data_IF_453077192013
#
_entry.id   IF_453077192013
#
_cell.length_a   1.000
_cell.length_b   1.000
_cell.length_c   1.000
_cell.angle_alpha   90.00
_cell.angle_beta   90.00
_cell.angle_gamma   90.00
#
_symmetry.space_group_name_H-M   'P 1'
#
loop_
_entity.id
_entity.type
_entity.pdbx_description
1 polymer ?
#
# COMPACT_ATOMS: atom_id res chain seq x y z
N UNK A 1 -24.12 5.55 -4.20
CA UNK A 1 -22.26 5.60 -4.45
C UNK A 1 -21.64 4.18 -3.97
N UNK A 2 -20.84 4.31 -4.92
CA UNK A 2 -20.38 2.75 -4.63
C UNK A 2 -18.60 3.47 -4.85
N UNK A 3 -17.86 2.66 -3.73
CA UNK A 3 -16.54 2.98 -3.62
C UNK A 3 -15.89 2.41 -5.21
N UNK A 4 -15.65 3.38 -6.59
CA UNK A 4 -15.09 2.83 -7.34
C UNK A 4 -14.82 3.67 -8.60
N UNK A 5 -14.21 3.80 -9.11
CA UNK A 5 -13.06 5.08 -9.93
C UNK A 5 -14.22 5.14 -11.09
N UNK A 6 -14.98 4.77 -11.37
CA UNK A 6 -15.73 5.03 -12.27
C UNK A 6 -17.07 5.95 -11.95
N UNK A 7 -17.35 5.81 -10.59
CA UNK A 7 -18.62 6.65 -9.60
C UNK A 7 -17.86 7.69 -9.61
N UNK A 8 -16.61 7.85 -9.23
CA UNK A 8 -15.86 9.10 -9.04
C UNK A 8 -15.92 10.91 -9.92
N UNK A 9 -16.67 10.07 -11.27
CA UNK A 9 -16.79 10.79 -12.09
C UNK A 9 -18.03 11.73 -11.99
N UNK A 10 -19.13 11.11 -11.15
CA UNK A 10 -20.24 11.63 -10.81
C UNK A 10 -19.46 12.98 -8.82
N UNK A 11 -18.84 13.57 -9.61
CA UNK A 11 -18.34 14.53 -9.02
C UNK A 11 -19.74 14.99 -8.28
N UNK A 12 -20.37 15.90 -8.23
CA UNK A 12 -21.78 16.48 -7.28
C UNK A 12 -22.30 15.61 -6.50
N UNK A 13 -22.45 14.54 -6.38
CA UNK A 13 -23.35 13.42 -5.87
C UNK A 13 -22.09 13.11 -4.75
N UNK A 14 -20.85 12.76 -4.98
CA UNK A 14 -19.87 13.30 -3.66
C UNK A 14 -19.69 14.36 -2.79
N UNK A 15 -19.77 15.43 -3.56
CA UNK A 15 -19.39 16.55 -3.18
C UNK A 15 -20.54 17.28 -1.84
N UNK A 16 -21.93 16.60 -2.89
CA UNK A 16 -23.08 16.44 -2.01
C UNK A 16 -23.20 15.78 -0.64
N UNK A 17 -22.47 14.53 -0.63
CA UNK A 17 -22.41 13.70 0.44
C UNK A 17 -21.53 13.91 1.57
N UNK A 18 -20.61 14.96 1.12
CA UNK A 18 -19.55 15.82 2.11
C UNK A 18 -18.37 15.02 1.91
N UNK A 19 -17.97 14.21 1.12
CA UNK A 19 -16.64 13.70 0.68
C UNK A 19 -15.62 14.71 -0.27
N UNK A 20 -14.38 15.46 -0.03
CA UNK A 20 -13.72 15.36 -0.46
C UNK A 20 -12.94 14.22 -1.36
N UNK A 21 -12.30 14.67 -2.78
CA UNK A 21 -12.37 13.83 -3.85
C UNK A 21 -10.90 13.96 -4.56
N UNK A 22 -9.92 13.22 -4.74
CA UNK A 22 -8.84 13.51 -5.35
C UNK A 22 -8.68 14.82 -6.23
N UNK A 23 -8.13 15.80 -6.48
CA UNK A 23 -7.27 16.84 -7.46
C UNK A 23 -6.55 16.66 -8.68
N UNK A 24 -6.22 15.37 -8.73
CA UNK A 24 -5.71 14.73 -10.08
C UNK A 24 -5.92 13.72 -10.69
N UNK A 25 -5.66 13.86 -11.66
CA UNK A 25 -5.50 12.39 -12.75
C UNK A 25 -5.33 11.12 -12.20
N UNK A 26 -6.35 10.36 -11.35
CA UNK A 26 -5.61 9.25 -11.17
C UNK A 26 -5.23 7.89 -11.75
N UNK A 27 -5.86 8.07 -13.18
CA UNK A 27 -5.65 6.91 -14.15
C UNK A 27 -4.21 7.39 -14.75
N UNK A 28 -3.74 8.66 -14.60
CA UNK A 28 -2.40 8.67 -15.47
C UNK A 28 -1.71 8.61 -14.30
N UNK A 29 -1.78 8.88 -12.73
CA UNK A 29 -0.98 9.05 -11.83
C UNK A 29 -0.56 6.98 -11.55
N UNK A 30 -2.13 6.48 -11.61
CA UNK A 30 -1.47 5.23 -11.72
C UNK A 30 -0.45 4.59 -13.18
N UNK A 31 -0.97 5.05 -13.82
CA UNK A 31 0.16 4.74 -15.48
C UNK A 31 1.44 4.93 -14.73
N UNK A 32 1.81 6.43 -14.37
CA UNK A 32 3.21 6.94 -14.26
C UNK A 32 3.58 6.21 -12.97
N UNK A 33 2.64 5.70 -11.91
CA UNK A 33 3.31 5.02 -11.11
C UNK A 33 4.01 3.51 -11.69
N UNK A 34 3.00 2.57 -12.16
CA UNK A 34 3.61 1.58 -13.16
C UNK A 34 4.91 1.50 -13.70
N UNK A 35 4.94 2.34 -14.48
CA UNK A 35 6.11 2.63 -15.66
C UNK A 35 7.14 3.26 -14.97
N UNK A 36 7.24 3.85 -13.17
CA UNK A 36 8.32 4.90 -12.92
C UNK A 36 7.82 4.63 -11.28
N UNK A 37 7.76 3.39 -10.76
CA UNK A 37 7.33 3.30 -9.49
C UNK A 37 8.43 4.39 -8.45
N UNK A 38 7.75 5.04 -7.72
CA UNK A 38 8.88 5.78 -6.87
C UNK A 38 8.81 5.42 -5.34
N UNK A 39 7.54 4.56 -4.87
CA UNK A 39 7.12 4.51 -3.97
C UNK A 39 6.55 3.51 -3.66
N UNK A 40 7.24 2.16 -2.80
CA UNK A 40 6.77 1.47 -2.27
C UNK A 40 6.25 1.23 -1.20
N UNK A 41 4.97 0.42 -0.23
CA UNK A 41 4.98 0.54 1.54
C UNK A 41 4.58 -0.83 1.55
N UNK A 42 5.31 -1.60 2.32
CA UNK A 42 4.77 -2.77 3.36
C UNK A 42 3.78 -2.60 4.07
N UNK A 43 2.52 -3.55 4.67
CA UNK A 43 1.77 -3.59 5.51
C UNK A 43 0.72 -2.61 5.03
N UNK A 44 -0.64 -3.54 4.32
CA UNK A 44 -1.32 -2.33 4.07
C UNK A 44 -2.89 -2.28 5.06
N UNK A 45 -2.35 -1.81 6.59
CA UNK A 45 -3.05 -1.83 7.12
C UNK A 45 -4.18 -0.27 7.98
N UNK A 46 -4.73 0.04 8.42
CA UNK A 46 -5.70 1.21 8.62
C UNK A 46 -4.53 2.34 8.88
N UNK A 47 -3.24 2.18 9.87
CA UNK A 47 -2.47 3.49 9.55
C UNK A 47 -1.84 4.13 8.30
N UNK A 48 -1.71 3.02 7.59
CA UNK A 48 -0.86 3.12 6.35
C UNK A 48 -2.55 3.99 5.20
N UNK A 49 -3.40 3.24 5.55
CA UNK A 49 -4.65 4.24 4.76
C UNK A 49 -4.69 5.75 4.88
N UNK A 50 -4.51 5.41 6.55
CA UNK A 50 -5.32 7.03 7.43
C UNK A 50 -4.14 8.05 7.37
N UNK A 51 -2.70 7.71 7.17
CA UNK A 51 -1.50 8.54 7.50
C UNK A 51 -0.55 8.29 5.81
N UNK A 52 0.09 7.29 5.63
CA UNK A 52 1.31 7.84 4.55
C UNK A 52 0.14 7.94 3.51
N UNK A 53 -0.70 7.01 3.23
CA UNK A 53 -1.13 7.06 2.07
C UNK A 53 -2.45 8.71 1.88
N UNK A 54 -3.05 9.44 2.60
CA UNK A 54 -3.31 10.48 3.12
C UNK A 54 -2.01 11.41 2.43
N UNK A 55 -1.06 11.25 2.95
CA UNK A 55 0.31 12.28 3.16
C UNK A 55 0.28 12.41 1.52
N UNK A 56 0.18 11.27 0.91
CA UNK A 56 0.93 11.00 -0.83
C UNK A 56 -0.07 11.70 -1.63
N UNK A 57 -1.66 11.66 -0.89
CA UNK A 57 -3.30 12.03 -1.92
C UNK A 57 -2.77 13.80 -1.60
N UNK A 58 -2.47 14.47 -0.54
CA UNK A 58 -2.01 15.66 -0.19
C UNK A 58 -0.96 16.37 -1.44
N UNK A 59 0.30 15.66 -1.46
CA UNK A 59 1.40 15.78 -2.14
C UNK A 59 0.79 15.75 -3.77
N UNK A 60 0.01 15.17 -4.19
CA UNK A 60 -0.52 14.72 -5.43
C UNK A 60 -1.44 15.84 -5.58
N UNK A 61 -2.15 16.29 -4.62
CA UNK A 61 -3.63 17.61 -4.89
C UNK A 61 -2.52 18.50 -4.79
N UNK A 62 -1.27 18.65 -4.91
CA UNK A 62 -0.60 19.81 -4.81
C UNK A 62 0.39 19.77 -5.89
N UNK A 63 0.02 18.90 -6.95
CA UNK A 63 1.29 18.49 -8.08
C UNK A 63 2.78 18.44 -7.78
N UNK A 64 3.10 18.05 -6.28
CA UNK A 64 4.52 17.96 -5.64
C UNK A 64 5.23 16.63 -6.21
N UNK A 65 3.82 15.67 -6.39
CA UNK A 65 4.08 14.25 -6.61
C UNK A 65 3.37 14.28 -8.01
N UNK A 66 3.50 13.14 -8.77
CA UNK A 66 2.95 12.45 -10.07
C UNK A 66 2.84 11.26 -10.37
N UNK A 67 3.46 10.13 -9.01
CA UNK A 67 3.13 9.27 -8.58
C UNK A 67 2.55 8.60 -7.47
N UNK A 68 1.62 7.38 -7.59
CA UNK A 68 0.90 7.34 -6.25
C UNK A 68 2.34 6.24 -5.53
N UNK A 69 1.43 5.49 -4.33
CA UNK A 69 2.03 4.64 -3.63
C UNK A 69 1.53 3.01 -4.10
N UNK A 70 2.44 2.35 -4.16
CA UNK A 70 2.17 0.64 -4.42
C UNK A 70 1.90 0.25 -2.60
N UNK A 71 1.35 -0.62 -2.59
CA UNK A 71 1.09 -1.27 -1.45
C UNK A 71 1.44 -2.46 -1.26
N UNK A 72 2.22 -3.36 -0.69
CA UNK A 72 2.78 -4.81 -0.37
C UNK A 72 2.21 -5.45 1.06
N UNK A 73 1.36 -6.13 0.73
CA UNK A 73 0.75 -6.99 2.24
C UNK A 73 1.72 -8.52 2.46
N UNK A 74 2.21 -8.93 3.24
CA UNK A 74 3.02 -10.12 3.44
C UNK A 74 2.14 -10.87 4.44
N UNK A 75 1.12 -10.92 5.03
CA UNK A 75 0.66 -11.38 6.43
C UNK A 75 -1.06 -11.74 6.07
N UNK A 76 -1.62 -10.80 5.65
CA UNK A 76 -2.97 -10.79 5.67
C UNK A 76 -3.25 -10.83 4.30
N UNK A 77 -3.22 -11.43 3.31
CA UNK A 77 -3.45 -11.92 1.56
C UNK A 77 -4.95 -11.09 1.28
N UNK A 78 -5.74 -11.36 2.00
CA UNK A 78 -7.42 -11.64 1.59
C UNK A 78 -7.66 -9.48 2.04
N UNK A 79 -6.70 -8.64 2.68
CA UNK A 79 -7.38 -7.44 2.50
C UNK A 79 -6.91 -6.52 0.94
N UNK A 80 -5.69 -7.52 0.55
CA UNK A 80 -5.66 -6.86 -1.05
C UNK A 80 -7.12 -7.18 -2.09
N UNK A 81 -7.53 -8.56 -1.87
CA UNK A 81 -8.51 -9.14 -2.43
C UNK A 81 -9.79 -8.10 -2.35
N UNK A 82 -9.61 -8.09 -0.93
CA UNK A 82 -11.20 -8.06 -0.15
C UNK A 82 -11.00 -6.19 -0.29
N UNK A 83 -10.17 -5.89 0.29
CA UNK A 83 -10.38 -4.31 0.50
C UNK A 83 -9.58 -3.13 0.05
N UNK A 84 -8.61 -3.89 -1.08
CA UNK A 84 -8.21 -2.93 -2.27
C UNK A 84 -8.56 -3.22 -3.52
N UNK A 85 -8.53 -4.24 -4.28
CA UNK A 85 -8.76 -4.80 -5.33
C UNK A 85 -10.13 -4.92 -5.83
N UNK A 86 -11.15 -5.05 -4.67
CA UNK A 86 -12.14 -4.72 -5.01
C UNK A 86 -13.12 -3.39 -4.85
N UNK A 87 -12.73 -2.47 -4.72
CA UNK A 87 -12.69 -1.10 -4.61
C UNK A 87 -11.94 -0.13 -5.55
N UNK A 88 -11.21 -1.18 -6.81
CA UNK A 88 -10.57 -0.05 -7.35
C UNK A 88 -9.14 0.37 -6.84
N UNK A 89 -8.47 -0.31 -5.65
CA UNK A 89 -7.59 0.37 -4.65
C UNK A 89 -8.27 1.91 -4.25
N UNK A 90 -9.24 2.67 -4.08
CA UNK A 90 -9.84 3.57 -3.56
C UNK A 90 -9.63 3.18 -1.50
N UNK A 91 -9.95 4.14 -1.08
CA UNK A 91 -10.42 3.89 0.36
C UNK A 91 -10.98 5.20 0.81
N UNK A 92 -11.70 5.10 1.65
CA UNK A 92 -12.11 6.37 2.87
C UNK A 92 -11.65 6.41 3.86
N UNK A 93 -11.58 7.66 4.29
CA UNK A 93 -10.90 8.47 5.41
C UNK A 93 -11.75 9.20 5.81
N UNK A 94 -12.31 8.73 6.73
CA UNK A 94 -13.25 9.46 7.66
C UNK A 94 -11.97 9.81 9.05
N UNK A 95 -12.47 11.76 9.15
CA UNK A 95 -12.09 11.96 10.89
C UNK A 95 -12.95 12.50 11.20
N UNK A 96 -12.80 12.29 12.84
CA UNK A 96 -14.38 12.83 13.97
C UNK A 96 -13.13 13.92 14.90
N UNK A 97 -13.09 15.22 14.62
CA UNK A 97 -12.81 16.13 15.20
C UNK A 97 -12.95 15.80 16.26
N UNK A 98 -12.54 16.75 17.53
CA UNK A 98 -12.45 17.32 18.92
C UNK A 98 -14.18 17.80 19.35
N UNK A 99 -14.37 18.73 18.05
CA UNK A 99 -15.36 19.34 17.96
C UNK A 99 -17.10 18.74 17.70
N UNK A 100 -16.56 17.34 17.42
CA UNK A 100 -17.68 16.54 16.65
C UNK A 100 -17.69 16.31 15.30
N UNK A 101 -17.30 16.94 14.67
CA UNK A 101 -17.60 17.37 12.95
C UNK A 101 -16.79 16.04 12.43
N UNK A 102 -17.23 15.93 11.46
CA UNK A 102 -16.89 14.60 10.29
C UNK A 102 -16.26 14.84 9.17
N UNK A 103 -14.67 15.34 8.77
CA UNK A 103 -14.49 15.47 7.57
C UNK A 103 -14.26 13.94 6.64
N UNK A 104 -14.74 14.02 5.73
CA UNK A 104 -14.35 12.58 4.64
C UNK A 104 -13.89 13.04 3.34
N UNK A 105 -12.76 12.15 3.80
CA UNK A 105 -11.89 12.07 1.95
C UNK A 105 -11.94 10.40 1.15
N UNK A 106 -12.12 10.80 0.36
CA UNK A 106 -11.56 9.69 -1.09
C UNK A 106 -9.62 9.69 -1.09
N UNK A 107 -9.35 8.42 -0.82
CA UNK A 107 -7.94 8.49 -1.13
C UNK A 107 -8.06 7.45 -2.03
N UNK A 108 -7.52 8.23 -3.17
CA UNK A 108 -7.01 7.49 -4.29
C UNK A 108 -5.77 8.13 -5.01
N UNK A 109 -4.69 8.00 -3.66
CA UNK A 109 -3.10 7.51 -4.18
C UNK A 109 -2.43 6.43 -4.28
N UNK A 110 -3.68 5.25 -4.35
CA UNK A 110 -3.19 3.92 -4.16
C UNK A 110 -2.63 3.64 -5.96
N UNK A 111 -1.78 3.34 -6.20
CA UNK A 111 -2.04 2.83 -7.87
C UNK A 111 -2.05 1.32 -8.07
N UNK A 112 -0.73 0.61 -7.00
CA UNK A 112 -1.63 -0.97 -7.15
C UNK A 112 -1.32 -1.19 -5.86
N UNK A 113 -1.89 -2.81 -5.45
CA UNK A 113 -2.04 -3.55 -4.61
C UNK A 113 -1.53 -5.21 -4.78
N UNK A 114 -0.61 -5.44 -3.85
CA UNK A 114 0.02 -6.56 -4.21
C UNK A 114 0.04 -7.66 -2.64
N UNK A 115 0.31 -8.65 -3.08
CA UNK A 115 0.92 -10.02 -2.33
C UNK A 115 2.37 -10.08 -1.67
N UNK A 116 2.67 -9.92 -1.37
CA UNK A 116 4.06 -10.76 -0.63
C UNK A 116 4.57 -12.32 -0.50
N UNK A 117 3.64 -12.74 -1.16
CA UNK A 117 3.52 -14.40 -1.79
C UNK A 117 4.52 -14.83 -2.97
N UNK A 118 5.59 -15.79 -2.62
CA UNK A 118 6.20 -16.18 -3.18
C UNK A 118 5.49 -17.30 -4.88
N UNK A 119 4.44 -17.87 -3.77
CA UNK A 119 3.89 -18.66 -4.61
C UNK A 119 2.81 -18.03 -5.57
N UNK A 120 2.55 -16.99 -5.68
CA UNK A 120 1.73 -15.75 -6.36
C UNK A 120 2.89 -15.00 -7.06
N UNK A 121 2.74 -16.29 -8.15
CA UNK A 121 4.17 -15.42 -9.46
C UNK A 121 3.73 -14.47 -10.07
N UNK A 122 2.65 -13.50 -10.12
CA UNK A 122 2.28 -12.21 -10.99
C UNK A 122 2.77 -11.19 -10.32
N UNK A 123 2.48 -11.09 -8.90
CA UNK A 123 2.75 -10.28 -7.85
C UNK A 123 4.37 -10.78 -7.35
N UNK A 124 5.11 -11.59 -7.22
CA UNK A 124 5.86 -11.67 -6.98
C UNK A 124 7.21 -10.99 -7.94
N UNK A 125 6.62 -11.75 -8.98
CA UNK A 125 7.65 -10.83 -10.47
C UNK A 125 7.40 -9.60 -10.41
N UNK A 126 6.08 -8.58 -10.32
CA UNK A 126 6.20 -7.09 -10.02
C UNK A 126 6.58 -6.37 -8.83
N UNK A 127 6.69 -7.32 -7.88
CA UNK A 127 7.81 -6.68 -6.84
C UNK A 127 9.18 -6.80 -7.24
N UNK A 128 9.96 -7.99 -7.66
CA UNK A 128 11.00 -7.68 -8.14
C UNK A 128 11.27 -6.63 -8.96
N UNK A 129 10.19 -6.16 -10.26
CA UNK A 129 10.74 -4.96 -10.94
C UNK A 129 10.69 -3.70 -10.55
N UNK A 130 9.63 -3.85 -9.25
CA UNK A 130 9.49 -2.69 -8.53
C UNK A 130 10.67 -2.26 -8.10
N UNK A 131 11.34 -3.25 -7.42
CA UNK A 131 12.79 -2.84 -6.48
C UNK A 131 14.17 -2.88 -7.49
N UNK A 132 13.90 -3.13 -9.00
CA UNK A 132 15.25 -3.21 -9.58
C UNK A 132 14.89 -1.80 -10.48
N UNK A 133 13.61 -1.37 -10.30
CA UNK A 133 13.75 -0.22 -11.17
C UNK A 133 14.60 1.15 -10.19
N UNK A 134 14.70 2.28 -11.50
CA UNK A 134 15.97 3.25 -11.37
C UNK A 134 15.02 4.33 -10.59
N UNK A 135 13.82 4.42 -10.97
CA UNK A 135 12.72 5.17 -10.04
C UNK A 135 12.45 5.07 -8.65
N UNK A 136 12.80 4.13 -8.33
CA UNK A 136 12.57 3.61 -6.79
C UNK A 136 12.87 4.64 -5.54
N UNK A 137 12.29 5.32 -4.99
CA UNK A 137 13.02 6.84 -4.07
C UNK A 137 12.99 6.12 -2.82
N UNK A 138 11.74 5.50 -2.54
CA UNK A 138 11.04 4.94 -0.88
C UNK A 138 10.96 3.72 -0.70
N UNK A 139 11.09 3.00 0.31
CA UNK A 139 9.98 1.81 0.78
C UNK A 139 10.10 1.97 1.93
N UNK A 140 8.56 1.86 2.52
CA UNK A 140 8.55 2.25 4.05
C UNK A 140 7.17 1.14 4.33
N UNK A 141 7.34 1.08 5.57
CA UNK A 141 6.51 0.03 6.71
C UNK A 141 5.92 0.59 7.86
N UNK A 142 4.91 -0.69 7.72
CA UNK A 142 4.10 -0.74 8.97
C UNK A 142 3.44 -1.95 9.63
N UNK A 143 4.43 -2.58 9.14
CA UNK A 143 4.48 -4.26 9.47
C UNK A 143 4.89 -4.52 11.14
N UNK A 144 3.97 -3.66 12.41
CA UNK A 144 3.76 -4.04 13.17
C UNK A 144 5.21 -4.07 14.01
N UNK A 145 5.74 -4.16 15.52
CA UNK A 145 6.97 -4.30 16.08
C UNK A 145 7.60 -5.91 15.75
N UNK A 146 6.32 -6.62 15.64
CA UNK A 146 6.78 -7.98 15.98
C UNK A 146 7.34 -8.57 13.98
N UNK A 147 6.71 -7.63 13.18
CA UNK A 147 7.38 -7.45 11.63
C UNK A 147 8.68 -7.73 11.68
N UNK A 148 9.73 -7.17 12.42
CA UNK A 148 11.34 -6.56 12.66
C UNK A 148 11.65 -7.71 13.71
N UNK A 149 10.68 -8.31 14.17
CA UNK A 149 11.59 -9.27 15.05
C UNK A 149 12.59 -10.46 14.44
N UNK A 150 13.77 -10.49 14.94
CA UNK A 150 14.15 -12.04 14.39
C UNK A 150 14.41 -13.08 15.73
N UNK A 151 13.93 -12.69 16.98
CA UNK A 151 14.23 -14.03 17.58
C UNK A 151 13.17 -13.88 18.35
N UNK A 152 12.68 -14.94 19.37
CA UNK A 152 11.43 -15.07 20.24
C UNK A 152 12.11 -14.67 21.91
N UNK A 153 10.98 -14.44 22.32
CA UNK A 153 11.52 -13.88 24.02
C UNK A 153 12.18 -14.52 24.86
N UNK A 154 12.72 -15.77 24.25
CA UNK A 154 13.86 -16.45 25.13
C UNK A 154 15.31 -16.27 24.44
N UNK A 155 15.16 -15.28 23.04
CA UNK A 155 15.97 -14.90 22.33
C UNK A 155 16.75 -15.79 21.52
N UNK A 156 15.76 -16.85 20.56
CA UNK A 156 15.88 -17.71 19.84
C UNK A 156 15.49 -17.78 18.52
N UNK A 157 16.28 -17.66 17.42
CA UNK A 157 16.01 -17.15 16.49
C UNK A 157 14.03 -18.03 16.10
N UNK A 158 13.37 -16.96 15.38
CA UNK A 158 12.40 -17.49 15.03
C UNK A 158 12.40 -18.51 13.73
N UNK A 159 11.65 -19.36 13.96
CA UNK A 159 11.70 -20.55 13.39
C UNK A 159 11.78 -20.35 11.74
N UNK A 160 11.48 -19.35 11.13
CA UNK A 160 11.40 -19.17 9.46
C UNK A 160 12.48 -18.07 9.17
N UNK A 161 12.95 -17.59 10.34
CA UNK A 161 14.16 -16.70 10.19
C UNK A 161 15.05 -17.69 10.83
N UNK A 162 15.30 -18.96 11.37
CA UNK A 162 16.68 -19.58 11.49
C UNK A 162 16.66 -20.52 10.12
N UNK A 163 15.56 -20.90 9.60
CA UNK A 163 15.30 -21.86 7.81
C UNK A 163 16.23 -20.89 7.08
N UNK A 164 15.60 -19.90 6.95
CA UNK A 164 16.60 -18.50 5.93
C UNK A 164 18.06 -18.07 6.26
N UNK A 165 18.42 -18.80 7.23
CA UNK A 165 19.91 -18.76 7.24
C UNK A 165 20.49 -19.80 6.76
N UNK A 166 19.80 -21.02 6.92
CA UNK A 166 20.42 -22.50 6.26
C UNK A 166 20.04 -22.57 4.63
N UNK A 167 19.11 -21.73 4.44
CA UNK A 167 18.74 -21.73 2.79
C UNK A 167 19.46 -21.04 1.68
N UNK A 168 19.55 -20.65 0.66
CA UNK A 168 19.42 -19.50 -0.64
C UNK A 168 18.58 -18.82 -0.36
N UNK A 169 19.02 -17.10 -0.23
CA UNK A 169 18.15 -16.54 -0.59
C UNK A 169 16.74 -16.52 -1.51
N UNK A 170 16.82 -17.11 -2.46
CA UNK A 170 15.89 -17.02 -2.99
C UNK A 170 14.97 -18.18 -1.92
N UNK A 171 15.10 -19.18 -1.35
CA UNK A 171 14.15 -19.69 -0.81
C UNK A 171 13.90 -19.43 0.52
N UNK A 172 13.89 -18.44 0.83
CA UNK A 172 13.56 -17.71 2.10
C UNK A 172 12.23 -17.47 2.01
N UNK A 173 11.62 -17.75 3.68
CA UNK A 173 10.25 -17.96 3.94
C UNK A 173 10.31 -16.59 5.28
N UNK A 174 10.64 -16.65 5.58
CA UNK A 174 10.52 -15.34 6.65
C UNK A 174 10.37 -13.75 5.95
N UNK A 175 9.23 -13.04 6.55
CA UNK A 175 9.35 -11.40 6.38
C UNK A 175 10.41 -10.97 5.28
N UNK A 176 11.17 -10.93 6.34
CA UNK A 176 12.79 -10.44 5.95
C UNK A 176 13.53 -10.65 4.87
N UNK A 177 13.76 -12.09 5.00
CA UNK A 177 14.14 -12.87 4.04
C UNK A 177 13.24 -12.68 2.89
N UNK A 178 12.40 -12.89 2.76
CA UNK A 178 11.45 -12.71 1.38
C UNK A 178 11.60 -11.11 0.53
N UNK A 179 11.90 -9.64 1.87
CA UNK A 179 12.36 -8.93 1.31
C UNK A 179 13.71 -8.61 0.95
N UNK A 180 14.50 -9.53 1.10
CA UNK A 180 16.15 -9.48 0.85
C UNK A 180 16.08 -10.35 -0.47
N UNK A 181 14.66 -11.49 -0.99
CA UNK A 181 15.24 -12.06 -2.23
C UNK A 181 15.05 -11.53 -3.63
#
# INVERSE_FOLDING_TARGET
>A
MKLRQEELKNVEVWEKAGFELPKFNREEMIKNTKENPEWIHFGAGNIFRAFPAAVCQELLNKGILNTGIIVAEGYDYEIIEKSYKKFDDLSVLVTLKANGSLEKKVIGSMAESLTVDTSNSHDWNRLKEIFRSKSLKMVSFTITEKGYSLVDAKGEFLKDVANDFTKETSAAISYNGQLLS
#
